data_IF_392502520361
#
_entry.id   IF_392502520361
#
_cell.length_a   1.000
_cell.length_b   1.000
_cell.length_c   1.000
_cell.angle_alpha   90.00
_cell.angle_beta   90.00
_cell.angle_gamma   90.00
#
_symmetry.space_group_name_H-M   'P 1'
#
loop_
_entity.id
_entity.type
_entity.pdbx_description
1 polymer ?
#
# COMPACT_ATOMS: atom_id res chain seq x y z
N UNK A 1 27.19 13.11 0.18
CA UNK A 1 27.45 11.68 0.90
C UNK A 1 27.14 10.85 -0.05
N UNK A 2 26.23 10.61 -1.40
CA UNK A 2 26.15 9.50 -2.43
C UNK A 2 25.26 8.32 -1.75
N UNK A 3 24.62 8.44 -0.68
CA UNK A 3 23.79 7.79 0.39
C UNK A 3 22.28 8.46 0.08
N UNK A 4 20.92 8.22 -0.29
CA UNK A 4 19.34 8.50 -0.65
C UNK A 4 19.00 7.92 0.91
N UNK A 5 18.83 9.59 1.54
CA UNK A 5 18.32 9.32 2.88
C UNK A 5 17.17 9.37 2.67
N UNK A 6 16.37 8.72 4.17
CA UNK A 6 15.10 8.13 4.28
C UNK A 6 14.04 9.10 4.24
N UNK A 7 14.61 10.70 4.59
CA UNK A 7 14.27 11.84 4.24
C UNK A 7 14.14 12.22 2.46
N UNK A 8 14.83 12.19 2.12
CA UNK A 8 15.04 12.51 0.61
C UNK A 8 13.64 11.24 -0.11
N UNK A 9 13.26 9.92 0.39
CA UNK A 9 12.89 9.04 0.21
C UNK A 9 11.26 9.24 0.25
N UNK A 10 11.58 9.95 1.27
CA UNK A 10 9.93 10.58 1.90
C UNK A 10 9.33 11.30 1.26
N UNK A 11 9.86 12.83 0.56
CA UNK A 11 9.61 13.82 -0.20
C UNK A 11 9.65 13.09 -1.76
N UNK A 12 10.54 12.01 -1.97
CA UNK A 12 9.99 11.68 -3.27
C UNK A 12 8.69 10.73 -3.29
N UNK A 13 8.21 10.13 -2.49
CA UNK A 13 7.29 8.69 -1.63
C UNK A 13 6.10 10.09 -2.10
N UNK A 14 5.85 11.21 -1.50
CA UNK A 14 4.61 11.77 -1.17
C UNK A 14 3.89 12.09 -2.59
N UNK A 15 4.90 12.71 -3.35
CA UNK A 15 4.19 12.99 -4.93
C UNK A 15 3.66 11.76 -5.34
N UNK A 16 4.50 10.65 -5.49
CA UNK A 16 3.74 9.26 -5.91
C UNK A 16 2.34 8.50 -5.60
N UNK A 17 2.58 8.93 -4.36
CA UNK A 17 1.07 8.36 -3.26
C UNK A 17 -0.08 9.60 -3.74
N UNK A 18 0.36 10.78 -3.79
CA UNK A 18 -0.97 11.48 -3.96
C UNK A 18 -1.44 11.24 -5.56
N UNK A 19 -0.22 11.19 -6.52
CA UNK A 19 -0.91 10.27 -8.05
C UNK A 19 -1.49 9.16 -7.95
N UNK A 20 -1.19 8.20 -6.96
CA UNK A 20 -2.15 7.23 -6.92
C UNK A 20 -3.56 6.95 -6.15
N UNK A 21 -3.35 7.82 -5.28
CA UNK A 21 -4.86 7.88 -4.30
C UNK A 21 -5.91 8.62 -5.65
N UNK A 22 -5.16 9.86 -5.94
CA UNK A 22 -5.64 10.45 -7.36
C UNK A 22 -5.76 9.60 -8.40
N UNK A 23 -5.72 8.52 -8.62
CA UNK A 23 -5.81 7.52 -9.51
C UNK A 23 -6.71 6.11 -9.37
N UNK A 24 -7.37 6.75 -7.55
CA UNK A 24 -8.30 5.37 -6.95
C UNK A 24 -7.36 3.99 -7.07
N UNK A 25 -5.74 4.41 -6.96
CA UNK A 25 -5.30 3.05 -6.55
C UNK A 25 -4.62 2.81 -5.28
N UNK A 26 -4.76 1.94 -4.61
CA UNK A 26 -4.40 1.31 -3.19
C UNK A 26 -2.99 2.30 -3.38
N UNK A 27 -2.22 2.23 -1.82
CA UNK A 27 -1.15 2.67 -1.62
C UNK A 27 -0.45 2.76 -0.42
N UNK A 28 0.65 1.94 -0.44
CA UNK A 28 1.18 1.98 0.79
C UNK A 28 2.23 2.90 1.88
N UNK A 29 1.38 2.68 2.92
CA UNK A 29 2.16 3.69 3.64
C UNK A 29 4.15 3.73 3.96
N UNK A 30 4.34 4.72 3.95
CA UNK A 30 5.74 5.08 3.80
C UNK A 30 6.45 4.09 4.24
N UNK A 31 6.40 3.99 5.40
CA UNK A 31 6.67 2.82 6.61
C UNK A 31 7.11 1.23 5.81
N UNK A 32 6.30 0.90 5.52
CA UNK A 32 5.94 -0.27 4.79
C UNK A 32 6.67 -0.52 3.40
N UNK A 33 6.08 0.79 2.37
CA UNK A 33 7.45 1.03 1.40
C UNK A 33 8.82 0.67 1.28
N UNK A 34 9.23 1.89 2.63
CA UNK A 34 10.38 1.66 2.91
C UNK A 34 11.29 0.14 3.33
N UNK A 35 10.25 -0.91 4.01
CA UNK A 35 10.85 -1.90 4.53
C UNK A 35 10.75 -2.77 3.29
N UNK A 36 9.46 -2.57 1.94
CA UNK A 36 9.84 -3.63 0.70
C UNK A 36 11.07 -2.93 0.07
N UNK A 37 11.22 -1.70 0.14
CA UNK A 37 12.68 -1.06 -0.98
C UNK A 37 13.93 -1.55 -0.02
N UNK A 38 13.91 -1.74 1.07
CA UNK A 38 15.10 -2.58 1.79
C UNK A 38 15.48 -3.65 1.62
N UNK A 39 14.08 -4.61 2.04
CA UNK A 39 14.32 -5.95 1.40
C UNK A 39 14.92 -6.18 0.08
N UNK A 40 14.44 -5.50 -0.92
CA UNK A 40 14.59 -5.56 -2.66
C UNK A 40 16.17 -5.06 -2.68
N UNK A 41 16.51 -4.21 -1.99
CA UNK A 41 18.14 -3.77 -2.41
C UNK A 41 18.69 -3.65 -1.56
N UNK A 42 18.60 -4.51 -0.54
CA UNK A 42 19.60 -4.97 0.78
C UNK A 42 21.04 -4.32 1.05
N UNK A 43 20.84 -3.37 1.46
CA UNK A 43 21.94 -2.93 1.44
C UNK A 43 22.90 -3.09 2.78
N UNK A 44 23.80 -3.47 2.73
CA UNK A 44 24.64 -3.88 4.39
C UNK A 44 24.42 -2.99 4.95
N UNK A 45 24.39 -1.83 5.27
CA UNK A 45 24.20 -0.61 6.39
C UNK A 45 22.64 0.06 6.75
N UNK A 46 21.69 -0.78 6.00
CA UNK A 46 20.58 -0.19 5.81
C UNK A 46 20.44 1.44 4.92
N UNK A 47 22.08 1.64 4.35
CA UNK A 47 21.54 3.03 3.52
C UNK A 47 22.23 2.63 2.27
N UNK A 48 20.60 3.04 1.61
CA UNK A 48 20.92 3.10 0.08
C UNK A 48 22.22 3.91 -1.05
N UNK A 49 22.70 2.96 -1.49
CA UNK A 49 23.89 3.93 -2.14
C UNK A 49 23.79 3.55 -3.91
N UNK A 50 24.35 4.23 -4.27
CA UNK A 50 24.63 3.17 -6.07
C UNK A 50 25.75 2.21 -6.26
N UNK A 51 26.25 1.77 -5.26
CA UNK A 51 26.29 0.97 -5.31
C UNK A 51 25.40 -0.38 -5.58
N UNK A 52 24.67 -0.04 -4.64
CA UNK A 52 23.87 -1.17 -4.25
C UNK A 52 22.96 -1.77 -4.94
N UNK A 53 22.14 -0.44 -5.85
CA UNK A 53 21.15 -0.29 -6.80
C UNK A 53 21.74 -0.90 -7.97
N UNK A 54 23.15 -0.70 -8.14
CA UNK A 54 23.94 -1.76 -9.05
C UNK A 54 24.13 -2.87 -9.42
N UNK A 55 24.15 -3.50 -7.67
CA UNK A 55 24.12 -4.73 -7.62
C UNK A 55 22.78 -5.71 -7.28
N UNK A 56 22.04 -5.06 -7.01
CA UNK A 56 20.66 -6.05 -6.72
C UNK A 56 19.94 -5.81 -8.09
N UNK A 57 19.72 -5.72 -9.11
CA UNK A 57 19.55 -5.73 -10.28
C UNK A 57 18.34 -5.30 -10.77
N UNK A 58 17.56 -5.23 -9.68
CA UNK A 58 16.00 -4.45 -9.17
C UNK A 58 16.15 -3.01 -9.07
N UNK A 59 17.28 -2.27 -9.85
CA UNK A 59 17.23 -0.86 -9.38
C UNK A 59 16.08 -0.26 -10.47
N UNK A 60 15.68 -1.00 -11.42
CA UNK A 60 14.44 -0.37 -12.27
C UNK A 60 13.17 -0.23 -11.13
N UNK A 61 12.82 -1.33 -10.70
CA UNK A 61 11.87 -1.53 -9.67
C UNK A 61 11.61 0.04 -8.79
N UNK A 62 13.39 0.17 -8.53
CA UNK A 62 13.53 1.23 -6.87
C UNK A 62 13.03 2.27 -7.54
N UNK A 63 13.11 2.91 -9.02
CA UNK A 63 13.02 3.65 -9.38
C UNK A 63 11.50 4.25 -9.90
N UNK A 64 10.97 3.41 -10.25
CA UNK A 64 9.36 3.24 -10.64
C UNK A 64 8.83 3.60 -9.78
N UNK A 65 9.36 2.64 -8.29
CA UNK A 65 8.64 3.21 -6.75
C UNK A 65 8.13 4.61 -6.15
N UNK A 66 9.24 5.37 -6.93
CA UNK A 66 9.64 6.79 -6.02
C UNK A 66 9.54 7.57 -7.69
N UNK A 67 9.39 7.33 -8.76
CA UNK A 67 9.46 8.03 -9.84
C UNK A 67 8.54 8.79 -10.87
N UNK A 68 7.87 6.58 -11.31
CA UNK A 68 7.16 6.60 -12.10
C UNK A 68 5.74 5.64 -11.55
N UNK A 69 4.72 6.12 -11.29
CA UNK A 69 3.43 5.77 -11.26
C UNK A 69 2.74 4.99 -12.34
N UNK A 70 3.12 5.19 -13.38
CA UNK A 70 2.33 3.95 -14.19
C UNK A 70 3.44 2.80 -14.00
N UNK A 71 4.35 3.36 -14.03
CA UNK A 71 5.34 1.69 -14.61
C UNK A 71 5.01 1.27 -13.04
N UNK A 72 5.14 1.66 -11.69
CA UNK A 72 4.78 1.20 -11.04
C UNK A 72 3.75 0.12 -10.34
N UNK A 73 2.42 0.89 -11.08
CA UNK A 73 1.16 0.20 -11.37
C UNK A 73 1.37 -1.01 -11.96
N UNK A 74 1.67 -1.12 -13.10
CA UNK A 74 2.05 -2.22 -13.82
C UNK A 74 2.65 -3.04 -13.65
N UNK A 75 4.52 -2.81 -12.99
CA UNK A 75 5.14 -3.79 -12.10
C UNK A 75 4.28 -4.58 -10.76
N UNK A 76 3.76 -3.60 -10.12
CA UNK A 76 2.92 -4.14 -8.96
C UNK A 76 1.22 -5.23 -9.56
N UNK A 77 0.67 -4.40 -10.83
CA UNK A 77 -0.25 -5.69 -11.39
C UNK A 77 -0.68 -6.79 -11.64
N UNK A 78 1.06 -7.39 -11.39
CA UNK A 78 0.81 -8.93 -12.30
C UNK A 78 0.97 -9.76 -10.76
N UNK A 79 0.81 -9.06 -9.35
CA UNK A 79 1.41 -9.22 -7.59
C UNK A 79 0.19 -8.39 -7.25
N UNK A 80 -1.00 -7.31 -7.71
CA UNK A 80 -1.42 -6.96 -7.31
C UNK A 80 -3.00 -6.94 -7.66
N UNK A 81 -3.11 -8.01 -8.08
CA UNK A 81 -5.06 -8.66 -8.13
C UNK A 81 -5.37 -7.96 -6.83
N UNK A 82 -4.89 -8.17 -5.81
CA UNK A 82 -5.38 -7.92 -4.05
C UNK A 82 -4.69 -6.53 -3.70
N UNK A 83 -4.01 -5.38 -4.33
CA UNK A 83 -4.78 -3.97 -3.50
C UNK A 83 -5.26 -3.00 -4.62
N UNK A 84 -5.32 -3.13 -6.18
CA UNK A 84 -6.14 -2.19 -7.05
C UNK A 84 -7.60 -2.35 -6.27
N UNK A 85 -8.21 -3.46 -5.34
CA UNK A 85 -9.64 -2.67 -5.01
C UNK A 85 -9.80 -1.83 -3.31
N UNK A 86 -9.85 -0.68 -3.29
CA UNK A 86 -10.53 -0.17 -2.29
C UNK A 86 -11.42 -1.19 -1.87
N UNK A 87 -10.86 -2.56 -1.53
CA UNK A 87 -12.56 -3.43 -1.12
C UNK A 87 -12.09 -2.87 0.32
N UNK A 88 -13.05 -2.28 1.08
CA UNK A 88 -13.44 -2.22 2.75
C UNK A 88 -12.30 -3.88 3.08
N UNK A 89 -11.90 -4.13 3.71
CA UNK A 89 -10.95 -4.79 4.22
C UNK A 89 -12.27 -6.22 4.29
N UNK A 90 -11.97 -7.31 3.85
CA UNK A 90 -12.57 -8.57 3.96
C UNK A 90 -13.45 -8.48 5.61
N UNK A 91 -12.66 -8.21 6.59
CA UNK A 91 -12.95 -8.00 8.01
C UNK A 91 -14.02 -6.72 8.01
N UNK A 92 -13.61 -5.89 7.41
CA UNK A 92 -14.48 -4.32 7.15
C UNK A 92 -16.08 -5.11 6.77
N UNK A 93 -15.90 -5.64 5.63
CA UNK A 93 -16.90 -6.03 4.88
C UNK A 93 -17.84 -7.14 5.83
N UNK A 94 -17.16 -7.72 6.47
CA UNK A 94 -17.85 -9.07 7.61
C UNK A 94 -18.33 -8.14 8.81
N UNK A 95 -17.34 -7.42 8.80
CA UNK A 95 -17.87 -6.92 10.56
C UNK A 95 -19.33 -6.10 9.94
N UNK A 96 -19.28 -5.07 9.09
CA UNK A 96 -20.35 -4.60 8.21
C UNK A 96 -21.85 -5.51 7.79
N UNK A 97 -21.22 -6.54 7.50
CA UNK A 97 -22.77 -7.66 7.40
C UNK A 97 -23.22 -7.88 8.68
N UNK A 98 -22.08 -8.50 9.31
CA UNK A 98 -22.70 -8.99 10.89
C UNK A 98 -23.65 -7.94 11.42
N UNK A 99 -22.86 -6.75 11.46
CA UNK A 99 -23.84 -5.96 12.61
C UNK A 99 -24.76 -5.51 11.32
N UNK A 100 -24.90 -5.32 10.44
CA UNK A 100 -26.41 -5.02 9.63
C UNK A 100 -27.46 -6.11 10.24
N UNK A 101 -27.20 -7.24 10.30
CA UNK A 101 -27.58 -8.47 10.54
C UNK A 101 -28.54 -8.39 11.70
N UNK A 102 -27.46 -8.52 12.64
CA UNK A 102 -28.10 -8.23 14.35
C UNK A 102 -29.10 -7.24 14.43
N UNK A 103 -28.74 -5.88 14.06
CA UNK A 103 -29.64 -4.79 13.87
C UNK A 103 -31.35 -4.91 13.07
N UNK A 104 -30.92 -5.95 12.50
CA UNK A 104 -32.54 -6.32 11.48
C UNK A 104 -33.24 -7.69 12.74
N UNK A 105 -32.05 -8.39 13.24
CA UNK A 105 -32.58 -9.61 14.33
C UNK A 105 -33.48 -8.46 15.71
N UNK A 106 -32.51 -7.55 16.47
CA UNK A 106 -32.99 -6.75 17.09
C UNK A 106 -34.30 -6.05 17.11
N UNK A 107 -34.40 -5.34 15.85
CA UNK A 107 -35.90 -4.51 15.52
C UNK A 107 -36.42 -5.66 15.01
N UNK A 108 -36.30 -7.26 14.56
CA UNK A 108 -37.77 -8.11 14.93
C UNK A 108 -38.23 -8.48 16.04
N UNK A 109 -37.06 -8.58 17.04
CA UNK A 109 -37.47 -9.12 18.43
C UNK A 109 -38.03 -7.76 18.71
N UNK A 110 -37.89 -6.45 18.89
CA UNK A 110 -38.33 -5.11 19.59
C UNK A 110 -40.21 -5.12 18.98
N UNK A 111 -40.23 -5.38 17.44
CA UNK A 111 -41.67 -5.78 17.26
C UNK A 111 -42.79 -6.79 17.76
N UNK A 112 -41.72 -7.98 18.07
CA UNK A 112 -42.38 -9.40 18.64
C UNK A 112 -43.58 -8.54 20.04
N UNK A 113 -42.33 -7.98 20.36
CA UNK A 113 -41.93 -7.30 22.08
C UNK A 113 -43.33 -6.66 22.23
N UNK A 114 -43.71 -5.81 21.10
CA UNK A 114 -43.96 -4.35 21.12
C UNK A 114 -46.04 -5.40 20.70
N UNK A 115 -46.34 -6.39 20.02
CA UNK A 115 -47.18 -7.02 19.76
C UNK A 115 -47.89 -7.93 20.88
#
# INVERSE_FOLDING_TARGET
DGIISLYEMEQFYEEVFHKLITKRFGALKFKDMINQVLDMVNPKDGKIRRSDLKQCKLAHKFFNTFVNVNKYVEQESDSFADLLAIRESDWEQFSARQYKHFLELEAEYERMENE
#
